data_IF_142423257494
#
_entry.id   IF_142423257494
#
_cell.length_a   1.000
_cell.length_b   1.000
_cell.length_c   1.000
_cell.angle_alpha   90.00
_cell.angle_beta   90.00
_cell.angle_gamma   90.00
#
_symmetry.space_group_name_H-M   'P 1'
#
loop_
_entity.id
_entity.type
_entity.pdbx_description
1 polymer ?
#
# COMPACT_ATOMS: atom_id res chain seq x y z
N UNK A 1 -25.81 71.67 -17.00
CA UNK A 1 -24.89 71.01 -17.23
C UNK A 1 -24.57 70.14 -16.07
N UNK A 2 -24.91 69.11 -16.43
CA UNK A 2 -24.74 67.80 -15.36
C UNK A 2 -23.29 66.87 -16.12
N UNK A 3 -22.17 66.84 -15.81
CA UNK A 3 -21.31 65.52 -16.18
C UNK A 3 -21.70 64.39 -15.17
N UNK A 4 -22.00 63.50 -15.84
CA UNK A 4 -22.28 61.68 -15.27
C UNK A 4 -21.11 61.47 -15.38
N UNK A 5 -19.99 60.74 -14.20
CA UNK A 5 -19.01 60.31 -14.09
C UNK A 5 -19.62 58.57 -13.71
N UNK A 6 -19.39 57.52 -14.64
CA UNK A 6 -19.53 56.56 -14.77
C UNK A 6 -18.45 55.88 -14.04
N UNK A 7 -18.20 55.22 -13.02
CA UNK A 7 -17.45 54.76 -12.23
C UNK A 7 -17.42 52.81 -12.68
N UNK A 8 -16.82 52.62 -12.93
CA UNK A 8 -16.50 51.32 -13.83
C UNK A 8 -15.88 50.66 -12.86
N UNK A 9 -16.55 49.60 -11.66
CA UNK A 9 -15.91 48.79 -10.89
C UNK A 9 -15.52 47.67 -11.66
N UNK A 10 -14.33 47.40 -11.77
CA UNK A 10 -13.70 45.90 -12.49
C UNK A 10 -14.19 44.70 -11.02
N UNK A 11 -15.23 43.95 -11.34
CA UNK A 11 -14.67 42.53 -10.62
C UNK A 11 -13.86 41.96 -11.22
N UNK A 12 -12.96 41.76 -10.33
CA UNK A 12 -11.24 40.71 -11.24
C UNK A 12 -11.63 39.31 -10.19
N UNK A 13 -11.97 38.54 -11.42
CA UNK A 13 -12.82 36.93 -10.78
C UNK A 13 -11.17 36.36 -10.44
N UNK A 14 -11.07 36.25 -9.03
CA UNK A 14 -9.77 35.35 -8.75
C UNK A 14 -10.15 34.17 -9.22
N UNK A 15 -10.16 33.42 -10.38
CA UNK A 15 -10.10 32.12 -10.56
C UNK A 15 -9.08 31.42 -10.87
N UNK A 16 -8.24 30.62 -10.07
CA UNK A 16 -6.64 29.59 -9.69
C UNK A 16 -7.16 29.56 -8.79
N UNK A 17 -6.70 28.11 -8.63
CA UNK A 17 -6.18 27.10 -7.78
C UNK A 17 -7.43 26.44 -7.60
N UNK A 18 -7.31 25.25 -8.25
CA UNK A 18 -8.23 23.81 -8.10
C UNK A 18 -7.85 22.41 -8.95
N UNK A 19 -6.70 23.17 -9.84
CA UNK A 19 -6.24 21.87 -11.04
C UNK A 19 -5.07 21.32 -10.75
N UNK A 20 -4.39 21.50 -9.64
CA UNK A 20 -2.72 21.06 -9.41
C UNK A 20 -2.94 19.93 -8.29
N UNK A 21 -4.15 19.08 -7.55
CA UNK A 21 -3.09 18.35 -7.14
C UNK A 21 -4.03 16.77 -7.39
N UNK A 22 -4.37 16.85 -8.78
CA UNK A 22 -5.10 15.62 -9.14
C UNK A 22 -3.98 14.64 -9.92
N UNK A 23 -3.12 15.45 -11.01
CA UNK A 23 -2.23 15.35 -11.49
C UNK A 23 -0.80 14.55 -10.78
N UNK A 24 -0.52 15.25 -9.74
CA UNK A 24 1.00 15.00 -8.71
C UNK A 24 0.19 13.69 -8.30
N UNK A 25 -0.97 13.34 -7.79
CA UNK A 25 -0.66 12.15 -7.19
C UNK A 25 -0.79 10.95 -8.58
N UNK A 26 -1.39 10.69 -9.18
CA UNK A 26 -1.20 10.34 -10.53
C UNK A 26 -0.03 9.65 -10.88
N UNK A 27 1.15 11.20 -10.88
CA UNK A 27 2.24 10.81 -11.21
C UNK A 27 3.17 9.95 -10.03
N UNK A 28 3.18 10.18 -8.18
CA UNK A 28 3.40 9.30 -7.65
C UNK A 28 3.09 7.45 -7.83
N UNK A 29 1.53 7.76 -8.38
CA UNK A 29 1.12 6.25 -8.56
C UNK A 29 1.14 5.65 -9.57
N UNK A 30 1.97 6.17 -10.63
CA UNK A 30 2.63 5.92 -12.01
C UNK A 30 4.13 5.46 -11.59
N UNK A 31 4.49 6.18 -11.15
CA UNK A 31 6.12 6.18 -10.53
C UNK A 31 6.12 4.66 -9.94
N UNK A 32 5.47 4.13 -8.65
CA UNK A 32 5.31 3.28 -7.64
C UNK A 32 4.69 2.37 -8.17
N UNK A 33 3.34 2.79 -9.01
CA UNK A 33 3.22 1.21 -10.15
C UNK A 33 3.89 0.49 -10.83
N UNK A 34 5.27 1.30 -11.57
CA UNK A 34 5.95 0.75 -12.24
C UNK A 34 7.28 -0.50 -10.92
N UNK A 35 7.45 0.41 -10.54
CA UNK A 35 8.39 -0.20 -9.38
C UNK A 35 7.75 -1.61 -8.79
N UNK A 36 6.35 -1.35 -8.03
CA UNK A 36 6.14 -2.57 -7.11
C UNK A 36 5.16 -3.14 -8.34
N UNK A 37 5.30 -3.78 -8.95
CA UNK A 37 4.89 -4.58 -10.07
C UNK A 37 3.62 -5.72 -8.96
N UNK A 38 2.44 -5.74 -9.19
CA UNK A 38 1.25 -6.24 -8.76
C UNK A 38 1.91 -7.65 -9.01
N UNK A 39 1.96 -8.93 -8.07
CA UNK A 39 1.51 -9.77 -8.35
C UNK A 39 0.52 -10.63 -8.30
N UNK A 40 0.39 -12.01 -8.62
CA UNK A 40 -1.51 -12.73 -8.77
C UNK A 40 -1.08 -14.20 -7.72
N UNK A 41 -1.96 -14.54 -6.75
CA UNK A 41 -1.89 -15.66 -6.10
C UNK A 41 -3.25 -16.51 -6.54
N UNK A 42 -3.13 -17.50 -7.07
CA UNK A 42 -4.23 -18.15 -6.79
C UNK A 42 -4.23 -19.18 -5.72
N UNK A 43 -5.76 -19.53 -5.20
CA UNK A 43 -5.80 -20.20 -4.15
C UNK A 43 -6.16 -21.71 -4.82
N UNK A 44 -6.39 -22.22 -5.09
CA UNK A 44 -6.48 -23.43 -6.24
C UNK A 44 -7.92 -24.40 -5.22
N UNK A 45 -8.05 -24.38 -3.80
CA UNK A 45 -9.16 -25.04 -2.89
C UNK A 45 -8.95 -25.11 -1.93
N UNK A 46 -9.40 -25.33 -0.78
CA UNK A 46 -9.61 -24.58 0.48
C UNK A 46 -8.61 -24.82 1.62
N UNK A 47 -7.69 -25.89 0.86
CA UNK A 47 -6.62 -26.24 2.08
C UNK A 47 -5.32 -25.80 1.21
N UNK A 48 -5.32 -25.15 0.69
CA UNK A 48 -3.59 -24.40 -0.02
C UNK A 48 -3.62 -23.15 0.41
N UNK A 49 -2.71 -22.85 0.89
CA UNK A 49 -2.05 -21.69 1.62
C UNK A 49 -2.10 -20.67 0.22
N UNK A 50 -2.22 -21.21 -0.63
CA UNK A 50 -2.05 -20.05 -1.87
C UNK A 50 -0.72 -19.92 -2.64
N UNK A 51 -0.88 -19.80 -4.01
CA UNK A 51 0.84 -19.81 -4.83
C UNK A 51 0.54 -18.61 -5.46
N UNK A 52 1.72 -18.38 -5.37
CA UNK A 52 2.14 -17.20 -7.09
C UNK A 52 2.09 -17.42 -7.83
N UNK A 53 1.12 -17.25 -8.69
CA UNK A 53 1.00 -17.90 -10.25
C UNK A 53 1.22 -16.81 -11.33
N UNK A 54 1.63 -15.85 -10.56
CA UNK A 54 2.19 -14.28 -11.46
C UNK A 54 3.17 -13.78 -10.80
N UNK A 55 4.49 -13.90 -10.45
CA UNK A 55 5.30 -13.07 -9.50
C UNK A 55 5.58 -11.40 -10.23
N UNK A 56 5.38 -11.13 -9.55
CA UNK A 56 5.50 -9.03 -9.73
C UNK A 56 6.73 -9.14 -9.22
N UNK A 57 6.89 -7.61 -8.41
CA UNK A 57 8.04 -7.35 -7.33
C UNK A 57 8.40 -8.26 -6.45
N UNK A 58 9.30 -8.63 -6.15
CA UNK A 58 9.46 -9.10 -4.38
C UNK A 58 10.01 -7.72 -4.01
N UNK A 59 9.63 -8.03 -2.27
CA UNK A 59 10.21 -7.08 -1.32
C UNK A 59 10.88 -8.12 -0.30
N UNK A 60 12.08 -7.20 0.54
CA UNK A 60 12.54 -7.73 1.22
C UNK A 60 11.95 -6.65 2.54
N UNK A 61 11.46 -7.64 3.77
CA UNK A 61 11.27 -6.75 4.85
C UNK A 61 12.81 -6.26 5.91
N UNK A 62 12.80 -5.11 5.96
CA UNK A 62 13.89 -4.44 6.54
C UNK A 62 14.19 -4.44 8.16
N UNK A 63 13.16 -4.89 8.43
CA UNK A 63 12.37 -4.71 10.23
C UNK A 63 12.47 -5.67 10.59
N UNK A 64 12.10 -6.33 11.91
CA UNK A 64 11.64 -7.16 12.65
C UNK A 64 10.34 -7.14 13.40
N UNK A 65 9.48 -7.77 13.63
CA UNK A 65 8.51 -7.48 14.88
C UNK A 65 6.93 -7.20 13.99
N UNK A 66 7.09 -7.45 12.57
CA UNK A 66 5.97 -6.85 11.71
C UNK A 66 4.60 -7.92 11.67
N UNK A 67 3.38 -7.32 12.51
CA UNK A 67 2.38 -7.84 12.31
C UNK A 67 2.02 -8.61 10.76
N UNK A 68 1.05 -9.58 10.88
CA UNK A 68 0.47 -10.12 9.67
C UNK A 68 -0.54 -10.88 9.83
N UNK A 69 -0.97 -10.91 9.37
CA UNK A 69 -3.02 -12.07 9.40
C UNK A 69 -2.36 -13.09 8.20
N UNK A 70 -3.58 -14.21 8.42
CA UNK A 70 -3.30 -15.21 7.32
C UNK A 70 -4.33 -15.13 6.69
N UNK A 71 -4.06 -15.82 5.45
CA UNK A 71 -5.17 -16.22 4.19
C UNK A 71 -6.54 -16.91 4.96
N UNK A 72 -7.10 -16.64 4.94
CA UNK A 72 -8.43 -17.13 5.18
C UNK A 72 -9.71 -17.86 4.06
N UNK A 73 -10.37 -18.46 4.27
CA UNK A 73 -10.93 -19.17 2.92
C UNK A 73 -12.13 -18.75 3.65
N UNK A 74 -12.73 -18.09 3.12
CA UNK A 74 -14.87 -18.25 3.82
C UNK A 74 -15.37 -17.97 2.88
N UNK A 75 -16.58 -19.31 3.09
CA UNK A 75 -17.81 -19.46 2.36
C UNK A 75 -19.27 -19.27 3.13
N UNK A 76 -19.60 -18.30 2.32
CA UNK A 76 -20.91 -17.79 3.14
C UNK A 76 -21.96 -18.72 3.26
N UNK A 77 -21.80 -19.61 2.57
CA UNK A 77 -23.02 -20.90 2.47
C UNK A 77 -22.46 -21.96 1.75
N UNK A 78 -23.10 -23.54 1.58
CA UNK A 78 -22.87 -24.21 1.30
C UNK A 78 -22.56 -24.53 -0.26
N UNK A 79 -23.69 -23.21 -0.97
CA UNK A 79 -23.74 -23.15 -2.73
C UNK A 79 -23.46 -22.01 -3.04
N UNK A 80 -22.90 -21.22 -1.88
CA UNK A 80 -21.68 -20.38 -2.51
C UNK A 80 -20.36 -20.26 -3.05
N UNK A 81 -19.50 -19.41 -3.90
CA UNK A 81 -18.46 -19.78 -4.36
C UNK A 81 -17.33 -19.50 -3.22
N UNK A 82 -16.71 -20.43 -2.88
CA UNK A 82 -15.34 -19.93 -1.81
C UNK A 82 -14.61 -18.64 -2.06
N UNK A 83 -14.84 -17.56 -1.16
CA UNK A 83 -13.81 -16.79 -1.26
C UNK A 83 -12.52 -16.91 -0.64
N UNK A 84 -11.67 -16.09 -0.96
CA UNK A 84 -10.27 -15.79 -0.58
C UNK A 84 -10.35 -14.57 0.03
N UNK A 85 -10.48 -14.78 1.79
CA UNK A 85 -10.23 -13.34 2.23
C UNK A 85 -8.76 -12.85 2.95
N UNK A 86 -7.99 -12.05 2.30
CA UNK A 86 -6.94 -11.39 3.23
C UNK A 86 -7.04 -11.05 4.22
N UNK A 87 -7.23 -11.54 5.27
CA UNK A 87 -7.12 -10.68 6.56
C UNK A 87 -5.62 -9.94 7.12
N UNK A 88 -5.57 -9.07 6.25
CA UNK A 88 -4.42 -8.06 6.49
C UNK A 88 -4.29 -7.72 8.11
N UNK A 89 -2.71 -7.68 8.41
CA UNK A 89 -2.63 -6.95 9.41
C UNK A 89 -2.24 -5.21 9.13
N UNK A 90 -2.54 -4.71 9.79
CA UNK A 90 -2.23 -2.87 8.95
C UNK A 90 -0.71 -2.78 10.09
N UNK A 91 0.25 -2.05 9.59
CA UNK A 91 1.15 -1.61 10.06
C UNK A 91 1.26 -0.02 9.12
N UNK A 92 1.28 0.93 10.34
CA UNK A 92 1.07 2.65 10.08
C UNK A 92 2.57 2.60 10.16
N UNK A 93 3.32 3.65 9.57
CA UNK A 93 4.46 3.82 9.14
C UNK A 93 4.22 5.68 8.99
N UNK A 94 5.02 6.31 9.65
CA UNK A 94 4.86 7.92 9.92
C UNK A 94 6.40 8.22 9.39
N UNK A 95 6.70 9.54 9.54
CA UNK A 95 7.88 10.50 8.92
C UNK A 95 9.24 10.06 10.40
N UNK A 96 8.76 9.54 11.21
CA UNK A 96 9.63 9.25 12.41
C UNK A 96 9.68 7.58 13.07
N UNK A 97 9.21 6.78 11.97
CA UNK A 97 8.83 5.73 12.10
C UNK A 97 7.60 4.68 11.93
N UNK A 98 7.61 3.64 12.84
CA UNK A 98 6.12 2.92 13.49
C UNK A 98 5.46 3.39 14.09
N UNK A 99 3.76 4.22 13.58
CA UNK A 99 3.30 5.15 14.46
C UNK A 99 2.08 4.12 15.42
N UNK A 100 1.84 3.15 14.00
CA UNK A 100 0.66 1.73 14.82
C UNK A 100 0.89 0.39 13.88
N UNK A 101 1.07 -0.82 15.00
CA UNK A 101 0.27 -1.74 14.43
C UNK A 101 -0.50 -2.74 15.26
N UNK A 102 -1.32 -3.12 13.88
CA UNK A 102 -2.42 -4.02 15.10
C UNK A 102 -2.09 -5.52 14.78
N UNK A 103 -2.32 -6.32 16.36
CA UNK A 103 -2.24 -7.47 16.63
C UNK A 103 -2.70 -8.26 15.60
N UNK A 104 -1.67 -9.25 15.34
CA UNK A 104 -2.58 -10.52 14.17
C UNK A 104 -1.40 -11.95 14.78
N UNK A 105 -1.95 -12.64 14.16
CA UNK A 105 -1.48 -14.35 14.46
C UNK A 105 -0.44 -14.37 14.09
N UNK A 106 0.48 -14.10 13.16
CA UNK A 106 2.00 -13.90 12.89
C UNK A 106 2.72 -12.89 13.02
N UNK A 107 4.14 -12.87 13.10
CA UNK A 107 5.22 -12.01 13.19
C UNK A 107 6.02 -12.21 12.22
N UNK A 108 6.36 -11.18 11.39
CA UNK A 108 7.60 -11.87 10.36
C UNK A 108 8.40 -11.15 10.79
N UNK A 109 10.09 -11.11 10.49
CA UNK A 109 11.28 -11.06 10.69
C UNK A 109 11.70 -10.50 9.49
N UNK A 110 12.82 -9.44 9.87
CA UNK A 110 13.85 -9.07 8.32
C UNK A 110 14.64 -10.20 7.72
N UNK A 111 14.10 -9.56 6.63
CA UNK A 111 14.70 -10.64 5.80
C UNK A 111 13.37 -11.49 4.51
N UNK A 112 12.29 -11.16 5.90
CA UNK A 112 11.09 -11.57 5.14
C UNK A 112 11.20 -11.52 3.67
N UNK A 113 10.25 -12.43 2.89
CA UNK A 113 10.34 -12.25 1.62
C UNK A 113 8.68 -12.02 1.27
N UNK A 114 8.60 -10.48 0.93
CA UNK A 114 7.18 -10.20 -0.13
C UNK A 114 6.76 -10.28 -1.30
N UNK A 115 5.56 -10.57 -1.39
CA UNK A 115 5.20 -9.82 -2.93
C UNK A 115 3.77 -9.15 -3.06
N UNK A 116 3.75 -7.76 -3.48
CA UNK A 116 3.01 -6.88 -3.72
C UNK A 116 1.58 -7.72 -4.54
N UNK A 117 0.86 -7.48 -3.47
CA UNK A 117 -0.82 -8.16 -3.79
C UNK A 117 -1.54 -6.72 -4.84
N UNK A 118 -1.29 -5.31 -4.62
CA UNK A 118 -1.85 -4.37 -4.51
C UNK A 118 -1.42 -3.23 -3.96
N UNK A 119 -1.74 -2.21 -4.99
CA UNK A 119 -0.58 -1.04 -4.33
C UNK A 119 -2.11 0.72 -4.20
N UNK A 120 -1.81 1.01 -3.53
CA UNK A 120 -3.10 2.40 -3.72
C UNK A 120 -2.22 3.55 -3.01
N UNK A 121 -2.53 4.58 -3.66
CA UNK A 121 -1.90 5.78 -3.68
C UNK A 121 -3.07 6.87 -3.47
N UNK A 122 -4.02 7.18 -1.93
CA UNK A 122 -4.60 8.43 -1.57
C UNK A 122 -3.52 9.58 -1.26
N UNK A 123 -4.44 10.91 -0.73
CA UNK A 123 -3.94 12.02 -0.54
C UNK A 123 -3.19 12.19 0.76
N UNK A 124 -2.83 11.49 1.47
CA UNK A 124 -2.37 11.27 2.71
C UNK A 124 -1.65 10.24 2.70
N UNK A 125 -1.44 9.27 1.67
CA UNK A 125 -0.92 7.86 2.50
C UNK A 125 -0.46 7.36 1.22
N UNK A 126 0.61 6.51 1.19
CA UNK A 126 0.69 5.17 0.25
C UNK A 126 0.52 4.01 1.25
N UNK A 127 -0.43 2.69 0.13
CA UNK A 127 -0.63 1.94 1.18
C UNK A 127 -0.05 0.76 0.08
N UNK A 128 0.55 -0.79 0.50
CA UNK A 128 0.65 -1.31 0.02
C UNK A 128 0.41 -3.12 0.28
N UNK A 129 0.10 -3.85 -0.52
CA UNK A 129 -0.61 -4.72 0.42
C UNK A 129 0.33 -6.26 0.01
N UNK A 130 0.88 -6.48 0.53
CA UNK A 130 1.68 -7.83 0.85
C UNK A 130 1.63 -9.20 1.22
N UNK A 131 1.76 -10.07 0.75
CA UNK A 131 1.64 -11.32 1.09
C UNK A 131 3.16 -12.65 0.92
N UNK A 132 3.28 -13.17 2.06
CA UNK A 132 5.09 -13.46 2.30
C UNK A 132 4.96 -14.15 1.12
N UNK A 133 6.27 -14.54 0.35
CA UNK A 133 6.48 -15.41 -0.51
C UNK A 133 6.42 -17.10 -0.23
N UNK A 134 7.33 -17.12 0.76
CA UNK A 134 7.53 -18.20 1.34
C UNK A 134 6.64 -18.13 2.55
N UNK A 135 5.81 -19.68 3.00
CA UNK A 135 5.40 -19.67 4.41
C UNK A 135 6.03 -19.19 5.38
N UNK A 136 5.39 -18.68 6.56
CA UNK A 136 5.77 -18.53 7.84
C UNK A 136 5.97 -19.78 8.90
N UNK A 137 6.90 -20.20 9.09
CA UNK A 137 6.23 -21.69 10.59
C UNK A 137 5.65 -21.19 11.38
N UNK A 138 4.85 -21.48 12.36
CA UNK A 138 4.00 -21.48 13.25
C UNK A 138 4.81 -22.17 14.30
N UNK A 139 4.26 -21.64 15.30
CA UNK A 139 4.87 -22.09 16.95
C UNK A 139 4.14 -23.69 16.57
N UNK A 140 3.34 -24.07 16.58
CA UNK A 140 2.68 -24.98 16.45
C UNK A 140 3.23 -26.10 15.77
N UNK A 141 4.54 -25.70 14.96
CA UNK A 141 4.93 -26.29 13.67
C UNK A 141 4.24 -26.81 12.00
N UNK A 142 3.25 -26.09 12.15
CA UNK A 142 2.45 -25.01 10.87
C UNK A 142 2.83 -24.90 9.93
N UNK A 143 2.46 -24.14 8.98
CA UNK A 143 3.20 -23.15 8.40
C UNK A 143 1.88 -22.33 7.52
N UNK A 144 1.86 -21.00 7.38
CA UNK A 144 0.81 -20.04 7.12
C UNK A 144 1.39 -18.77 6.27
N UNK A 145 1.02 -18.66 5.20
CA UNK A 145 1.03 -17.36 4.65
C UNK A 145 0.70 -16.15 4.91
N UNK A 146 1.22 -15.23 5.43
CA UNK A 146 1.26 -13.91 5.90
C UNK A 146 0.44 -12.34 5.22
N UNK A 147 -0.51 -11.65 5.76
CA UNK A 147 -0.71 -10.65 4.87
C UNK A 147 -0.90 -9.08 5.88
N UNK A 148 0.25 -8.29 4.94
CA UNK A 148 0.31 -7.29 5.94
C UNK A 148 0.10 -6.42 4.66
N UNK A 149 -0.84 -4.98 5.55
CA UNK A 149 -1.18 -3.58 4.63
C UNK A 149 -0.62 -2.62 5.30
N UNK A 150 0.76 -2.43 4.51
CA UNK A 150 1.79 -0.90 4.84
C UNK A 150 0.91 -0.04 4.70
N UNK A 151 1.09 0.92 5.19
CA UNK A 151 0.48 2.36 5.03
C UNK A 151 1.34 3.31 5.55
N UNK A 152 1.60 3.99 4.57
CA UNK A 152 3.05 4.66 4.58
C UNK A 152 2.57 6.36 4.90
N UNK A 153 2.09 7.17 5.75
CA UNK A 153 1.68 8.57 6.17
C UNK A 153 2.64 9.16 5.63
N UNK A 154 2.22 10.33 4.83
CA UNK A 154 2.93 11.73 4.49
C UNK A 154 2.35 12.41 4.67
N UNK A 155 2.83 13.72 4.42
CA UNK A 155 2.19 15.64 4.49
C UNK A 155 1.27 14.86 3.19
N UNK A 156 0.27 15.78 2.99
CA UNK A 156 -0.51 15.71 1.95
C UNK A 156 0.00 17.06 0.61
N UNK A 157 0.98 17.73 1.12
CA UNK A 157 1.65 18.61 0.38
C UNK A 157 2.59 17.63 -0.44
N UNK A 158 3.26 16.88 0.46
CA UNK A 158 4.43 15.52 -0.03
C UNK A 158 4.08 14.85 -1.30
N UNK A 159 2.63 14.32 -1.21
CA UNK A 159 1.93 13.63 -2.30
C UNK A 159 1.91 14.63 -3.53
N UNK A 160 1.51 16.02 -3.33
CA UNK A 160 0.37 16.32 -4.19
C UNK A 160 2.23 17.02 -4.87
N UNK A 161 3.02 17.50 -4.64
CA UNK A 161 4.26 17.70 -4.73
C UNK A 161 5.35 16.32 -6.17
N UNK A 162 4.59 15.18 -5.80
CA UNK A 162 5.41 14.29 -6.27
C UNK A 162 6.77 14.23 -6.24
N UNK A 163 7.11 13.68 -4.56
CA UNK A 163 8.01 14.30 -3.87
C UNK A 163 8.76 12.47 -3.83
N UNK A 164 8.78 12.15 -4.91
CA UNK A 164 9.76 10.34 -5.34
C UNK A 164 10.47 9.84 -4.46
N UNK A 165 11.56 11.41 -4.21
CA UNK A 165 13.02 10.72 -3.01
C UNK A 165 12.06 10.43 -2.21
N UNK A 166 11.64 11.17 -1.37
CA UNK A 166 10.95 11.22 -0.20
C UNK A 166 9.98 10.28 0.60
N UNK A 167 9.13 10.16 -0.70
CA UNK A 167 8.17 8.96 -0.47
C UNK A 167 9.00 7.39 -0.79
N UNK A 168 9.58 7.26 -1.56
CA UNK A 168 10.45 6.24 -2.07
C UNK A 168 11.63 6.15 -0.52
N UNK A 169 12.24 6.73 0.16
CA UNK A 169 12.91 6.35 0.76
C UNK A 169 12.34 5.96 2.42
N UNK A 170 11.16 6.68 2.40
CA UNK A 170 10.82 6.26 3.29
C UNK A 170 10.18 4.76 3.64
N UNK A 171 9.23 4.25 2.15
CA UNK A 171 8.81 2.37 2.00
C UNK A 171 10.43 2.18 2.01
N UNK A 172 11.79 2.49 1.64
CA UNK A 172 12.48 1.51 1.60
C UNK A 172 13.60 1.44 3.00
N UNK A 173 13.05 1.95 3.99
CA UNK A 173 13.48 1.97 5.77
C UNK A 173 12.74 0.82 5.45
N UNK A 174 11.50 0.13 5.16
CA UNK A 174 10.95 -0.80 5.31
C UNK A 174 10.85 -2.44 4.63
N UNK A 175 10.56 -1.43 3.42
CA UNK A 175 10.52 -2.63 2.32
C UNK A 175 11.72 -2.45 0.89
N UNK A 176 12.47 -3.01 0.87
CA UNK A 176 13.72 -3.09 -0.48
C UNK A 176 12.82 -4.15 -1.29
N UNK A 177 13.18 -3.62 -2.51
CA UNK A 177 13.49 -4.50 -3.67
C UNK A 177 14.63 -6.05 -3.34
N UNK A 178 14.00 -7.09 -3.42
CA UNK A 178 14.63 -7.77 -2.99
C UNK A 178 15.49 -7.98 -4.73
N UNK A 179 16.99 -8.61 -4.63
CA UNK A 179 17.51 -8.83 -5.76
C UNK A 179 16.96 -10.25 -6.33
N UNK A 180 17.09 -10.09 -7.41
CA UNK A 180 16.80 -11.24 -8.04
C UNK A 180 18.12 -12.75 -8.41
N UNK A 181 17.51 -13.44 -7.39
CA UNK A 181 18.57 -14.81 -6.94
C UNK A 181 17.93 -15.99 -8.23
#
# INVERSE_FOLDING_TARGET
MYRLMLLLVGVSAALAASVGTGYASSTVRDVLSERFKVSRIDVPNQFDEGHVIKKGTVLRLQVDGVPAGMLRTTQINTKSPRFHVHDYARVTVGEKGLIRAEPASLTLGNGTRLVVLDLKVDRDRVRIFTHTLEPVRLPDGRSAHGCTEFVFAFDPATLARADIPTVSARIDQWLSIASAS
#
